data_IF_761048672256
#
_entry.id   IF_761048672256
#
_cell.length_a   1.000
_cell.length_b   1.000
_cell.length_c   1.000
_cell.angle_alpha   90.00
_cell.angle_beta   90.00
_cell.angle_gamma   90.00
#
_symmetry.space_group_name_H-M   'P 1'
#
loop_
_entity.id
_entity.type
_entity.pdbx_description
1 polymer ?
#
# COMPACT_ATOMS: atom_id res chain seq x y z
N UNK A 1 14.85 15.07 24.42
CA UNK A 1 14.21 14.97 25.17
C UNK A 1 14.73 13.32 25.89
N UNK A 2 15.42 12.57 25.22
CA UNK A 2 15.54 11.12 25.82
C UNK A 2 16.24 11.11 27.51
N UNK A 3 17.15 12.35 27.89
CA UNK A 3 17.82 11.59 28.99
C UNK A 3 17.32 11.90 30.08
N UNK A 4 16.21 12.52 30.01
CA UNK A 4 15.84 12.36 32.05
C UNK A 4 14.89 10.97 32.04
N UNK A 5 14.31 10.73 30.93
CA UNK A 5 13.30 9.10 31.42
C UNK A 5 14.32 7.96 31.63
N UNK A 6 15.39 7.68 31.41
CA UNK A 6 16.46 7.00 31.53
C UNK A 6 16.68 6.77 32.75
N UNK A 7 17.69 8.19 33.73
CA UNK A 7 17.87 8.31 35.01
C UNK A 7 16.68 7.68 36.16
N UNK A 8 15.34 8.14 35.69
CA UNK A 8 14.38 7.44 36.41
C UNK A 8 13.87 5.83 36.46
N UNK A 9 14.38 4.88 35.46
CA UNK A 9 14.21 3.78 35.79
C UNK A 9 15.19 2.91 35.40
N UNK A 10 16.48 3.78 36.03
CA UNK A 10 17.87 2.63 36.95
C UNK A 10 17.68 2.42 38.23
N UNK A 11 16.89 2.78 39.11
CA UNK A 11 16.74 2.37 40.21
C UNK A 11 15.29 1.48 40.93
N UNK A 12 14.75 0.91 39.40
CA UNK A 12 13.73 0.50 39.67
C UNK A 12 13.77 -0.83 39.12
N UNK A 13 14.69 -0.66 38.30
CA UNK A 13 15.86 -1.69 37.14
C UNK A 13 16.59 -2.61 38.47
N UNK A 14 17.26 -1.63 39.25
CA UNK A 14 18.29 -1.94 40.28
C UNK A 14 17.52 -2.79 41.43
N UNK A 15 16.19 -2.94 41.81
CA UNK A 15 15.29 -3.19 42.68
C UNK A 15 14.87 -4.52 42.37
N UNK A 16 14.76 -5.11 40.86
CA UNK A 16 13.87 -5.79 40.44
C UNK A 16 12.35 -5.85 40.10
N UNK A 17 11.81 -4.29 40.38
CA UNK A 17 10.86 -4.05 39.86
C UNK A 17 10.50 -3.88 38.89
N UNK A 18 10.98 -3.85 37.64
CA UNK A 18 10.97 -3.66 36.44
C UNK A 18 11.52 -4.39 35.45
N UNK A 19 10.62 -5.20 34.55
CA UNK A 19 10.97 -5.72 33.73
C UNK A 19 11.21 -5.05 32.45
N UNK A 20 12.35 -4.85 31.90
CA UNK A 20 12.59 -4.04 30.35
C UNK A 20 13.01 -5.23 29.51
N UNK A 21 12.30 -5.02 28.60
CA UNK A 21 12.95 -5.29 26.83
C UNK A 21 13.22 -3.94 25.93
N UNK A 22 14.77 -3.54 25.85
CA UNK A 22 15.06 -2.76 24.89
C UNK A 22 15.52 -3.70 23.52
N UNK A 23 15.16 -2.33 22.45
CA UNK A 23 16.07 -3.21 20.98
C UNK A 23 17.14 -2.13 20.81
N UNK A 24 18.18 -2.15 20.09
CA UNK A 24 19.14 -1.48 20.04
C UNK A 24 20.08 -1.95 19.05
N UNK A 25 20.56 -1.19 18.40
CA UNK A 25 21.75 -1.68 17.46
C UNK A 25 23.39 -2.29 17.97
N UNK A 26 24.21 -3.14 17.30
CA UNK A 26 25.36 -3.55 17.86
C UNK A 26 26.32 -2.96 18.40
N UNK A 27 26.35 -1.58 17.25
CA UNK A 27 27.12 -0.82 17.49
C UNK A 27 26.65 0.58 19.08
N UNK A 28 25.56 0.51 18.65
CA UNK A 28 24.75 1.29 20.45
C UNK A 28 25.01 0.87 21.33
N UNK A 29 24.62 -0.89 21.38
CA UNK A 29 24.98 -2.20 22.44
C UNK A 29 26.50 -1.97 23.63
N UNK A 30 27.52 -1.57 22.07
CA UNK A 30 28.69 -1.29 22.78
C UNK A 30 28.66 -0.22 23.73
N UNK A 31 28.10 1.27 23.52
CA UNK A 31 28.05 1.79 24.74
C UNK A 31 27.62 1.82 25.70
N UNK A 32 26.09 0.32 25.81
CA UNK A 32 26.08 -0.04 27.05
C UNK A 32 26.74 -0.96 27.83
N UNK A 33 27.68 -1.95 27.13
CA UNK A 33 28.86 -2.69 27.43
C UNK A 33 29.94 -1.87 28.48
N UNK A 34 30.10 -0.74 27.78
CA UNK A 34 30.67 0.46 28.36
C UNK A 34 30.55 0.67 30.07
N UNK A 35 29.15 0.71 30.20
CA UNK A 35 28.68 0.63 31.57
C UNK A 35 28.95 -1.10 32.57
N UNK A 36 29.55 -1.20 33.13
CA UNK A 36 29.38 -2.14 34.15
C UNK A 36 28.20 -2.31 35.07
N UNK A 37 27.17 -1.14 34.88
CA UNK A 37 26.00 -1.22 35.83
C UNK A 37 24.98 -1.76 35.39
N UNK A 38 24.56 -1.28 33.63
CA UNK A 38 24.08 -1.50 32.81
C UNK A 38 24.38 -2.99 32.37
N UNK A 39 25.63 -3.46 31.53
CA UNK A 39 26.03 -4.47 31.49
C UNK A 39 25.94 -5.90 32.25
N UNK A 40 25.82 -5.77 33.29
CA UNK A 40 24.58 -6.79 34.70
C UNK A 40 23.35 -7.55 34.48
N UNK A 41 23.09 -5.93 34.08
CA UNK A 41 21.40 -6.18 34.49
C UNK A 41 20.36 -6.35 32.93
N UNK A 42 21.08 -5.96 31.77
CA UNK A 42 20.90 -6.99 30.65
C UNK A 42 21.43 -7.77 29.93
N UNK A 43 20.59 -8.37 29.58
CA UNK A 43 21.02 -10.13 28.87
C UNK A 43 20.79 -9.51 27.52
N UNK A 44 21.88 -9.71 26.41
CA UNK A 44 21.80 -9.57 25.43
C UNK A 44 21.09 -10.90 24.75
N UNK A 45 20.46 -10.35 23.90
CA UNK A 45 19.68 -11.51 22.93
C UNK A 45 19.35 -10.99 21.19
N UNK A 46 20.73 -11.93 20.41
CA UNK A 46 20.99 -11.47 19.19
C UNK A 46 20.24 -11.59 18.55
N UNK A 47 19.41 -10.65 17.30
CA UNK A 47 18.55 -11.09 16.25
C UNK A 47 19.36 -10.77 15.36
N UNK A 48 19.89 -11.85 14.32
CA UNK A 48 20.03 -11.97 13.32
C UNK A 48 18.66 -11.22 12.05
N UNK A 49 19.22 -11.43 10.80
CA UNK A 49 18.91 -11.05 9.92
C UNK A 49 17.82 -12.28 9.01
N UNK A 50 16.42 -12.70 9.00
CA UNK A 50 15.61 -13.86 8.07
C UNK A 50 16.35 -14.16 7.39
N UNK A 51 16.14 -15.45 6.73
CA UNK A 51 16.74 -15.80 5.63
C UNK A 51 15.27 -15.74 5.03
N UNK A 52 15.22 -16.13 3.24
CA UNK A 52 14.24 -15.39 2.22
C UNK A 52 13.23 -16.63 2.67
N UNK A 53 13.58 -17.61 3.24
CA UNK A 53 12.38 -18.46 3.78
C UNK A 53 11.81 -18.15 4.32
N UNK A 54 12.25 -17.51 6.00
CA UNK A 54 11.84 -17.33 6.95
C UNK A 54 11.08 -15.84 6.70
N UNK A 55 11.44 -15.17 6.25
CA UNK A 55 11.07 -14.21 5.17
C UNK A 55 9.88 -14.50 4.76
N UNK A 56 9.47 -14.99 3.83
CA UNK A 56 8.05 -15.45 2.87
C UNK A 56 6.82 -15.88 4.34
N UNK A 57 7.99 -16.52 5.26
CA UNK A 57 6.89 -16.98 6.92
C UNK A 57 6.31 -15.85 7.29
N UNK A 58 6.80 -14.90 7.63
CA UNK A 58 6.59 -13.49 8.02
C UNK A 58 5.49 -12.99 7.07
N UNK A 59 5.74 -12.91 5.65
CA UNK A 59 5.16 -12.17 4.84
C UNK A 59 3.85 -12.63 4.60
N UNK A 60 3.48 -14.18 4.98
CA UNK A 60 2.35 -14.72 4.88
C UNK A 60 1.75 -14.41 5.99
N UNK A 61 2.62 -14.44 7.00
CA UNK A 61 1.36 -14.09 8.88
C UNK A 61 0.61 -12.57 8.25
N UNK A 62 1.71 -11.46 7.47
CA UNK A 62 1.26 -10.14 7.60
C UNK A 62 0.41 -9.95 6.25
N UNK A 63 0.34 -11.21 5.44
CA UNK A 63 -0.39 -10.48 3.94
C UNK A 63 -1.83 -10.56 4.08
N UNK A 64 -2.56 -10.77 5.31
CA UNK A 64 -4.32 -10.39 5.53
C UNK A 64 -4.21 -9.07 5.81
N UNK A 65 -3.36 -8.81 6.87
CA UNK A 65 -3.32 -6.99 6.97
C UNK A 65 -3.31 -5.95 5.99
N UNK A 66 -2.20 -6.73 4.96
CA UNK A 66 -1.96 -5.84 3.99
C UNK A 66 -2.88 -5.76 2.85
N UNK A 67 -3.57 -6.91 2.75
CA UNK A 67 -5.17 -7.02 2.03
C UNK A 67 -6.01 -5.97 2.40
N UNK A 68 -6.39 -6.30 3.87
CA UNK A 68 -7.28 -5.33 4.03
C UNK A 68 -6.95 -3.86 4.45
N UNK A 69 -5.79 -3.68 4.55
CA UNK A 69 -5.32 -2.11 4.22
C UNK A 69 -5.45 -1.41 2.90
N UNK A 70 -4.73 -2.19 2.01
CA UNK A 70 -4.93 -1.68 0.56
C UNK A 70 -5.80 -1.86 0.03
N UNK A 71 -6.78 -2.86 0.25
CA UNK A 71 -8.28 -3.30 -0.35
C UNK A 71 -7.64 -3.96 -1.55
N UNK A 72 -6.67 -4.76 -1.57
CA UNK A 72 -5.91 -5.55 -2.89
C UNK A 72 -5.80 -6.67 -2.34
N UNK A 73 -5.72 -7.89 -3.51
CA UNK A 73 -5.68 -9.47 -3.11
C UNK A 73 -4.14 -9.30 -3.12
N UNK A 74 -3.20 -10.18 -2.54
CA UNK A 74 -2.13 -10.43 -2.58
C UNK A 74 -1.70 -11.73 -2.84
N UNK A 75 -0.98 -12.72 -4.12
CA UNK A 75 -1.03 -13.80 -4.10
C UNK A 75 0.32 -14.50 -3.38
N UNK A 76 0.53 -15.90 -3.18
CA UNK A 76 1.73 -16.43 -2.57
C UNK A 76 2.98 -16.19 -3.36
N UNK A 77 2.36 -16.35 -4.55
CA UNK A 77 3.50 -15.99 -5.36
C UNK A 77 4.50 -14.37 -5.70
N UNK A 78 3.18 -13.85 -5.46
CA UNK A 78 3.97 -12.33 -5.47
C UNK A 78 4.69 -11.73 -3.53
N UNK A 79 4.43 -13.18 -3.07
CA UNK A 79 5.32 -12.97 -1.71
C UNK A 79 6.32 -13.42 -1.57
N UNK A 80 6.37 -14.40 -2.39
CA UNK A 80 8.02 -15.25 -2.98
C UNK A 80 8.62 -14.40 -3.72
N UNK A 81 8.03 -13.62 -4.76
CA UNK A 81 8.81 -12.69 -5.72
C UNK A 81 9.05 -11.35 -4.30
N UNK A 82 8.30 -11.44 -3.87
CA UNK A 82 9.05 -9.66 -3.34
C UNK A 82 10.49 -10.30 -2.10
N UNK A 83 10.00 -11.64 -1.19
CA UNK A 83 11.08 -11.82 -0.64
C UNK A 83 12.56 -12.34 -1.17
N UNK A 84 12.21 -12.51 -2.73
CA UNK A 84 13.46 -13.33 -3.20
C UNK A 84 14.04 -12.21 -4.33
N UNK A 85 13.19 -11.05 -4.71
CA UNK A 85 13.51 -10.17 -5.46
C UNK A 85 14.22 -8.86 -4.82
N UNK A 86 13.61 -8.96 -3.58
CA UNK A 86 14.10 -7.78 -2.01
C UNK A 86 15.73 -7.98 -2.18
N UNK A 87 15.59 -9.61 -1.65
CA UNK A 87 16.86 -9.99 -1.65
C UNK A 87 18.41 -10.28 -2.17
N UNK A 88 17.76 -10.29 -3.71
CA UNK A 88 18.33 -10.02 -4.90
C UNK A 88 19.11 -9.01 -5.15
N UNK A 89 18.33 -8.16 -5.31
CA UNK A 89 18.13 -6.38 -6.19
C UNK A 89 18.43 -4.99 -5.27
N UNK A 90 17.93 -5.40 -3.78
CA UNK A 90 17.55 -4.46 -2.38
C UNK A 90 19.10 -4.76 -1.72
N UNK A 91 19.95 -4.42 -2.24
CA UNK A 91 21.62 -4.58 -1.32
C UNK A 91 21.33 -3.46 -0.01
N UNK A 92 21.38 -2.64 -0.02
CA UNK A 92 21.56 -1.26 1.00
C UNK A 92 20.40 -1.74 1.78
N UNK A 93 19.22 -2.53 2.03
CA UNK A 93 18.60 -3.15 3.39
C UNK A 93 18.23 -4.09 3.31
N UNK A 94 17.92 -4.69 4.59
CA UNK A 94 18.17 -5.92 5.06
C UNK A 94 16.23 -6.61 5.11
N UNK A 95 16.33 -7.90 5.19
CA UNK A 95 15.32 -8.55 5.14
C UNK A 95 14.93 -8.75 6.80
N UNK A 96 13.28 -8.38 7.13
CA UNK A 96 12.15 -8.99 6.11
C UNK A 96 12.24 -7.32 5.61
N UNK A 97 12.77 -6.29 6.37
CA UNK A 97 11.51 -4.67 5.92
C UNK A 97 11.85 -4.85 4.37
N UNK A 98 13.16 -4.48 3.96
CA UNK A 98 12.67 -4.55 2.24
C UNK A 98 11.94 -5.43 1.73
N UNK A 99 11.59 -6.52 2.20
CA UNK A 99 10.47 -7.24 1.44
C UNK A 99 8.87 -6.37 1.88
N UNK A 100 8.83 -6.58 2.89
CA UNK A 100 7.76 -5.58 3.30
C UNK A 100 7.38 -4.46 2.65
N UNK A 101 7.95 -3.49 2.12
CA UNK A 101 8.24 -2.61 2.14
C UNK A 101 7.74 -2.48 0.50
N UNK A 102 8.36 -3.79 -0.53
CA UNK A 102 8.31 -4.01 -1.88
C UNK A 102 6.33 -4.42 -1.73
N UNK A 103 5.83 -5.63 -0.72
CA UNK A 103 4.73 -5.44 -1.36
C UNK A 103 3.33 -3.98 -1.11
N UNK A 104 4.29 -3.57 0.06
CA UNK A 104 3.54 -2.34 0.75
C UNK A 104 3.14 -1.46 -0.47
N UNK A 105 4.48 -0.97 -1.27
CA UNK A 105 4.63 0.00 -2.38
C UNK A 105 4.40 -1.01 -3.92
N UNK A 106 3.90 -1.89 -3.97
CA UNK A 106 3.43 -2.42 -5.14
C UNK A 106 1.54 -3.10 -5.33
N UNK A 107 1.33 -3.02 -3.83
CA UNK A 107 -0.20 -3.24 -3.40
C UNK A 107 -0.54 -1.29 -3.39
N UNK A 108 0.02 -0.73 -2.87
CA UNK A 108 -0.66 0.65 -2.78
C UNK A 108 -0.46 1.40 -4.25
N UNK A 109 0.48 1.03 -5.09
CA UNK A 109 0.74 1.16 -6.43
C UNK A 109 -0.86 0.86 -7.42
N UNK A 110 -0.95 -0.49 -6.94
CA UNK A 110 -2.18 -1.55 -7.46
C UNK A 110 -3.14 -0.71 -6.72
N UNK A 111 -3.91 -0.79 -6.04
CA UNK A 111 -4.94 0.40 -5.09
C UNK A 111 -5.17 1.84 -6.49
N UNK A 112 -4.22 2.28 -6.08
CA UNK A 112 -4.04 3.84 -7.34
C UNK A 112 -4.84 3.80 -8.73
N UNK A 113 -3.98 2.13 -9.32
CA UNK A 113 -4.04 2.20 -10.63
C UNK A 113 -5.48 1.68 -10.47
N UNK A 114 -6.58 0.58 -9.40
CA UNK A 114 -7.59 0.63 -9.70
C UNK A 114 -9.03 1.44 -9.39
N UNK A 115 -7.93 2.57 -8.33
CA UNK A 115 -9.37 4.05 -8.31
C UNK A 115 -8.90 4.91 -9.87
N UNK A 116 -8.03 4.28 -10.96
CA UNK A 116 -7.76 5.51 -12.09
C UNK A 116 -8.91 5.12 -12.63
N UNK A 117 -9.08 6.26 -13.12
CA UNK A 117 -9.87 6.02 -14.92
C UNK A 117 -8.87 5.33 -16.10
N UNK A 118 -9.25 4.18 -16.87
CA UNK A 118 -9.02 3.27 -17.63
C UNK A 118 -8.13 4.64 -18.54
N UNK A 119 -7.10 4.35 -18.98
CA UNK A 119 -6.20 5.26 -20.04
C UNK A 119 -6.94 5.26 -21.17
N UNK A 120 -7.73 4.33 -21.55
CA UNK A 120 -8.67 4.17 -22.89
C UNK A 120 -9.82 5.34 -22.67
N UNK A 121 -10.64 5.44 -21.64
CA UNK A 121 -11.87 6.73 -21.77
C UNK A 121 -10.76 8.27 -21.21
N UNK A 122 -9.69 8.28 -20.80
CA UNK A 122 -8.88 9.76 -20.82
C UNK A 122 -8.52 9.73 -22.49
N UNK A 123 -7.91 9.06 -23.34
CA UNK A 123 -7.72 8.88 -24.88
C UNK A 123 -8.96 9.05 -25.61
N UNK A 124 -9.84 8.61 -25.22
CA UNK A 124 -11.16 8.97 -25.61
C UNK A 124 -11.78 10.55 -25.91
N UNK A 125 -11.71 10.99 -24.52
CA UNK A 125 -11.96 11.89 -23.85
C UNK A 125 -11.25 13.35 -24.62
N UNK A 126 -9.95 13.10 -24.38
CA UNK A 126 -8.87 14.15 -25.31
C UNK A 126 -9.55 13.95 -26.37
N UNK A 127 -9.71 12.94 -27.62
CA UNK A 127 -9.99 13.15 -28.98
C UNK A 127 -11.32 13.90 -29.20
N UNK A 128 -12.13 13.57 -28.17
CA UNK A 128 -13.59 14.06 -28.05
C UNK A 128 -13.52 15.73 -27.95
N UNK A 129 -12.27 16.48 -26.91
CA UNK A 129 -12.26 17.74 -26.43
C UNK A 129 -11.75 18.37 -27.69
N UNK A 130 -10.47 17.36 -29.00
CA UNK A 130 -9.78 17.94 -30.15
C UNK A 130 -10.88 18.49 -31.10
N UNK A 131 -12.00 17.44 -31.38
CA UNK A 131 -12.70 17.74 -32.12
C UNK A 131 -14.33 18.72 -31.86
N UNK A 132 -14.22 18.93 -30.78
CA UNK A 132 -14.97 19.77 -30.15
C UNK A 132 -14.41 21.09 -30.45
N UNK A 133 -13.48 21.20 -29.95
CA UNK A 133 -12.53 22.47 -30.32
C UNK A 133 -12.82 23.19 -31.97
N UNK A 134 -12.51 21.78 -32.98
CA UNK A 134 -12.81 21.86 -34.23
C UNK A 134 -13.75 22.21 -34.64
N UNK A 135 -15.16 21.59 -33.96
CA UNK A 135 -16.48 22.38 -34.17
C UNK A 135 -16.61 23.88 -33.73
N UNK A 136 -16.05 24.28 -32.59
CA UNK A 136 -16.24 25.70 -32.53
C UNK A 136 -15.33 26.47 -34.03
N UNK A 137 -14.44 25.96 -34.08
CA UNK A 137 -13.86 26.58 -34.86
C UNK A 137 -14.68 26.79 -36.63
N UNK A 138 -15.27 25.43 -37.11
CA UNK A 138 -15.73 25.53 -37.76
C UNK A 138 -17.15 26.56 -38.44
N UNK A 139 -17.64 26.48 -36.98
CA UNK A 139 -19.58 26.91 -36.78
C UNK A 139 -19.26 28.48 -37.41
N UNK A 140 -17.93 29.21 -37.50
CA UNK A 140 -17.90 30.23 -37.56
C UNK A 140 -17.44 30.54 -39.10
N UNK A 141 -17.52 29.38 -40.19
CA UNK A 141 -17.47 29.09 -41.63
C UNK A 141 -18.43 28.79 -42.08
N UNK A 142 -18.90 29.67 -43.25
CA UNK A 142 -19.86 29.50 -44.03
C UNK A 142 -19.57 28.88 -45.41
N UNK A 143 -18.78 28.24 -45.59
CA UNK A 143 -18.75 27.88 -47.07
C UNK A 143 -18.76 26.36 -46.85
N UNK A 144 -19.31 26.02 -48.22
CA UNK A 144 -20.03 24.78 -47.92
C UNK A 144 -19.05 23.27 -47.66
N UNK A 145 -17.89 23.47 -47.77
CA UNK A 145 -17.24 22.11 -47.23
C UNK A 145 -16.92 22.05 -45.78
N UNK A 146 -16.77 23.30 -45.06
CA UNK A 146 -16.43 23.40 -43.27
C UNK A 146 -18.33 23.17 -43.16
N UNK A 147 -19.28 23.08 -43.59
CA UNK A 147 -20.69 22.55 -43.37
C UNK A 147 -20.33 21.28 -43.28
N UNK A 148 -19.74 20.51 -44.45
CA UNK A 148 -19.91 19.55 -44.45
C UNK A 148 -18.93 18.73 -43.35
N UNK A 149 -17.94 19.04 -43.30
CA UNK A 149 -17.09 18.82 -42.37
C UNK A 149 -17.32 19.19 -40.82
N UNK A 150 -18.24 20.52 -40.53
CA UNK A 150 -19.24 20.22 -39.02
C UNK A 150 -19.73 19.10 -38.93
N UNK A 151 -20.68 18.56 -40.38
CA UNK A 151 -21.52 17.33 -39.64
C UNK A 151 -20.93 16.21 -39.52
N UNK A 152 -19.73 16.29 -39.79
CA UNK A 152 -19.00 14.91 -39.81
C UNK A 152 -18.55 15.01 -38.26
N UNK A 153 -18.26 15.83 -38.11
CA UNK A 153 -17.32 16.09 -36.57
C UNK A 153 -18.49 16.14 -35.71
N UNK A 154 -19.45 16.49 -35.52
CA UNK A 154 -20.50 16.12 -34.29
C UNK A 154 -21.08 14.52 -34.31
N UNK A 155 -21.52 14.11 -36.21
CA UNK A 155 -21.75 12.32 -35.74
C UNK A 155 -20.45 12.05 -35.03
N UNK A 156 -19.37 12.40 -35.27
CA UNK A 156 -17.91 11.69 -34.57
C UNK A 156 -18.09 12.02 -32.76
N UNK A 157 -18.41 13.08 -32.35
CA UNK A 157 -19.19 13.83 -31.46
C UNK A 157 -19.67 12.76 -30.61
N UNK A 158 -20.74 12.94 -31.18
CA UNK A 158 -22.02 11.92 -30.85
C UNK A 158 -21.82 10.44 -30.70
N UNK A 159 -20.65 9.78 -31.13
CA UNK A 159 -20.48 8.13 -31.37
C UNK A 159 -19.38 8.32 -29.82
N UNK A 160 -18.57 9.29 -30.22
CA UNK A 160 -17.21 9.22 -28.69
C UNK A 160 -18.05 9.34 -27.32
N UNK A 161 -19.43 9.94 -27.50
CA UNK A 161 -20.04 10.19 -26.38
C UNK A 161 -20.45 9.40 -25.74
N UNK A 162 -21.32 8.36 -26.88
CA UNK A 162 -21.40 7.03 -26.08
C UNK A 162 -20.66 6.28 -25.71
N UNK A 163 -20.34 5.95 -26.77
CA UNK A 163 -18.47 5.01 -26.18
C UNK A 163 -18.09 4.97 -24.69
N UNK A 164 -17.60 6.37 -24.75
CA UNK A 164 -16.87 7.06 -23.06
C UNK A 164 -18.30 6.89 -22.08
N UNK A 165 -19.08 7.16 -22.20
CA UNK A 165 -20.49 6.62 -21.12
C UNK A 165 -20.52 5.41 -20.92
N UNK A 166 -20.39 4.58 -21.96
CA UNK A 166 -20.81 2.50 -21.77
C UNK A 166 -19.09 2.40 -20.83
N UNK A 167 -17.75 2.56 -21.62
CA UNK A 167 -16.76 2.47 -20.57
C UNK A 167 -16.69 3.28 -19.15
N UNK A 168 -17.24 4.43 -18.96
CA UNK A 168 -17.16 4.97 -17.34
C UNK A 168 -18.21 4.24 -16.92
N UNK A 169 -20.02 3.65 -17.64
CA UNK A 169 -20.30 2.90 -16.95
C UNK A 169 -19.84 0.93 -16.29
N UNK A 170 -19.51 1.08 -17.14
CA UNK A 170 -18.54 -0.32 -16.67
C UNK A 170 -17.34 0.00 -15.46
N UNK A 171 -16.67 0.61 -15.92
CA UNK A 171 -15.54 1.14 -14.51
C UNK A 171 -16.22 1.47 -13.64
N UNK A 172 -17.38 2.21 -13.48
CA UNK A 172 -17.73 2.72 -12.28
C UNK A 172 -18.87 1.22 -11.35
N UNK A 173 -18.92 0.19 -12.48
CA UNK A 173 -19.98 -0.97 -11.74
C UNK A 173 -18.67 -1.80 -11.63
N UNK A 174 -17.51 -1.78 -11.59
CA UNK A 174 -16.44 -2.18 -11.54
C UNK A 174 -15.43 -1.88 -9.82
N UNK A 175 -15.52 -0.60 -9.95
CA UNK A 175 -15.38 0.12 -8.90
C UNK A 175 -16.07 -0.05 -7.52
N UNK A 176 -17.21 -0.24 -7.82
CA UNK A 176 -18.61 -0.19 -7.09
C UNK A 176 -18.52 -1.48 -6.46
N UNK A 177 -18.38 -3.26 -7.11
CA UNK A 177 -18.19 -4.38 -7.00
C UNK A 177 -16.48 -4.12 -5.56
N UNK A 178 -15.33 -3.69 -6.13
CA UNK A 178 -14.25 -3.16 -5.53
C UNK A 178 -14.60 -3.01 -4.10
N UNK A 179 -14.97 -1.70 -4.21
CA UNK A 179 -15.26 -1.04 -2.73
C UNK A 179 -16.54 -1.67 -1.83
N UNK A 180 -17.62 -2.49 -2.49
CA UNK A 180 -18.10 -3.57 -1.47
C UNK A 180 -17.38 -4.38 -0.85
N UNK A 181 -16.32 -4.91 -1.84
CA UNK A 181 -15.26 -6.25 -1.45
C UNK A 181 -14.68 -5.88 -0.69
N UNK A 182 -14.18 -4.09 -0.50
CA UNK A 182 -13.33 -3.87 0.27
C UNK A 182 -13.99 -3.53 1.92
N UNK A 183 -15.12 -3.01 2.08
CA UNK A 183 -16.19 -2.95 3.51
C UNK A 183 -16.15 -4.32 3.88
N UNK A 184 -16.39 -5.55 2.76
CA UNK A 184 -16.70 -6.79 3.70
C UNK A 184 -15.64 -6.91 4.64
N UNK A 185 -14.63 -6.88 3.38
CA UNK A 185 -13.24 -7.41 4.45
C UNK A 185 -12.96 -6.86 5.74
N UNK A 186 -13.35 -5.46 5.54
CA UNK A 186 -12.82 -4.30 6.84
C UNK A 186 -13.72 -4.86 7.99
N UNK A 187 -15.38 -5.19 7.55
CA UNK A 187 -16.15 -5.46 8.52
C UNK A 187 -15.42 -7.03 9.00
N UNK A 188 -15.36 -7.86 8.16
CA UNK A 188 -14.11 -9.21 8.81
C UNK A 188 -13.27 -9.16 9.80
N UNK A 189 -12.61 -8.37 9.11
CA UNK A 189 -11.38 -8.02 10.32
C UNK A 189 -11.64 -7.31 11.86
N UNK A 190 -12.82 -6.54 11.52
CA UNK A 190 -13.18 -6.18 13.03
C UNK A 190 -13.89 -6.88 13.80
N UNK A 191 -15.00 -7.95 13.02
CA UNK A 191 -15.15 -8.82 13.78
C UNK A 191 -14.25 -10.11 14.12
N UNK A 192 -13.37 -10.22 13.58
CA UNK A 192 -12.07 -11.13 14.23
C UNK A 192 -11.50 -10.36 15.14
N UNK A 193 -11.20 -8.99 15.31
CA UNK A 193 -10.68 -8.43 16.50
C UNK A 193 -11.35 -8.59 17.46
N UNK A 194 -12.75 -8.45 17.63
CA UNK A 194 -13.90 -8.29 18.55
C UNK A 194 -14.01 -9.72 19.05
N UNK A 195 -14.15 -10.78 18.47
CA UNK A 195 -13.79 -12.12 18.72
C UNK A 195 -12.46 -12.57 19.48
N UNK A 196 -11.40 -12.15 19.15
CA UNK A 196 -9.63 -12.13 20.06
C UNK A 196 -9.91 -11.54 21.45
N UNK A 197 -10.12 -10.01 21.43
CA UNK A 197 -10.56 -9.40 22.52
C UNK A 197 -11.38 -9.76 23.30
N UNK A 198 -12.56 -10.69 22.85
CA UNK A 198 -13.51 -11.70 24.17
C UNK A 198 -12.77 -12.65 24.45
N UNK A 199 -12.01 -13.32 23.66
CA UNK A 199 -11.29 -14.53 24.24
C UNK A 199 -10.48 -14.41 25.23
N UNK A 200 -9.59 -13.09 25.02
CA UNK A 200 -8.70 -12.90 25.62
C UNK A 200 -9.27 -12.11 27.34
N UNK A 201 -10.65 -11.65 27.20
CA UNK A 201 -11.50 -11.34 28.21
C UNK A 201 -12.13 -12.46 29.28
N UNK A 202 -12.16 -13.56 29.01
CA UNK A 202 -13.24 -14.81 28.93
C UNK A 202 -11.93 -16.02 29.82
N UNK A 203 -10.30 -15.38 29.10
CA UNK A 203 -9.33 -16.43 30.26
C UNK A 203 -8.71 -15.58 31.06
#
# INVERSE_FOLDING_TARGET
>A
GTGKTEAAAFPALARGELRLIGATTLDEYREIEKDPALERRFQPVYVDEPTVEETISILRGLKEKYEVHHGVRISDSAIIAAATLSHRYITERRLPDKAIDLIDEAAARLRMALESAPEEIDALERKKLQLEIEREALKKEKDPDSQERLKAIEAEIAKLTEEIAKLRAEWEREREILRKLREAQHRLDEVRREIELAERQYD
#
